data_IF_702812308436
#
_entry.id   IF_702812308436
#
_cell.length_a   1.000
_cell.length_b   1.000
_cell.length_c   1.000
_cell.angle_alpha   90.00
_cell.angle_beta   90.00
_cell.angle_gamma   90.00
#
_symmetry.space_group_name_H-M   'P 1'
#
loop_
_entity.id
_entity.type
_entity.pdbx_description
1 polymer ?
#
# COMPACT_ATOMS: atom_id res chain seq x y z
N UNK A 1 0.33 12.91 6.61
CA UNK A 1 1.10 11.06 7.22
C UNK A 1 0.33 10.10 6.43
N UNK A 2 0.42 9.20 5.43
CA UNK A 2 0.26 8.56 4.91
C UNK A 2 -1.38 7.72 5.31
N UNK A 3 -2.03 7.16 4.24
CA UNK A 3 -3.26 6.44 4.61
C UNK A 3 -3.11 4.86 3.40
N UNK A 4 -3.35 3.62 4.09
CA UNK A 4 -3.47 2.47 3.11
C UNK A 4 -4.24 2.10 3.10
N UNK A 5 -4.93 2.07 1.59
CA UNK A 5 -6.41 1.68 1.57
C UNK A 5 -6.75 0.64 0.30
N UNK A 6 -7.96 0.29 0.59
CA UNK A 6 -8.11 -1.18 0.12
C UNK A 6 -9.28 -0.40 -1.20
N UNK A 7 -9.49 -1.32 -2.24
CA UNK A 7 -10.38 -1.50 -3.41
C UNK A 7 -10.32 -2.28 -3.98
N UNK A 8 -11.88 -2.96 -4.32
CA UNK A 8 -12.05 -3.74 -5.66
C UNK A 8 -11.90 -3.92 -6.67
N UNK A 9 -11.83 -2.07 -6.68
CA UNK A 9 -11.31 -1.67 -7.94
C UNK A 9 -10.17 -0.95 -8.34
N UNK A 10 -8.75 -1.65 -7.74
CA UNK A 10 -7.37 -1.26 -7.77
C UNK A 10 -6.73 -0.22 -9.43
N UNK A 11 -7.10 -0.65 -10.01
CA UNK A 11 -6.55 -0.30 -11.49
C UNK A 11 -7.14 1.24 -11.37
N UNK A 12 -8.90 0.50 -12.02
CA UNK A 12 -9.64 1.90 -11.78
C UNK A 12 -9.45 3.04 -10.97
N UNK A 13 -9.59 2.65 -9.52
CA UNK A 13 -9.11 3.61 -8.78
C UNK A 13 -7.82 4.48 -8.46
N UNK A 14 -6.96 3.67 -8.45
CA UNK A 14 -5.82 4.09 -8.69
C UNK A 14 -5.35 5.40 -10.11
N UNK A 15 -5.36 5.20 -11.34
CA UNK A 15 -5.82 5.84 -12.52
C UNK A 15 -6.68 6.68 -12.30
N UNK A 16 -7.88 6.93 -12.25
CA UNK A 16 -8.59 7.54 -12.08
C UNK A 16 -8.13 8.86 -10.94
N UNK A 17 -7.47 8.83 -9.77
CA UNK A 17 -6.53 9.06 -8.81
C UNK A 17 -5.57 9.91 -9.52
N UNK A 18 -4.94 9.08 -10.05
CA UNK A 18 -3.82 9.94 -10.07
C UNK A 18 -3.59 10.56 -11.82
N UNK A 19 -4.50 10.40 -12.69
CA UNK A 19 -4.86 11.36 -13.78
C UNK A 19 -5.50 12.96 -13.08
N UNK A 20 -6.66 12.62 -11.89
CA UNK A 20 -7.14 14.06 -11.07
C UNK A 20 -6.26 14.26 -10.39
N UNK A 21 -4.93 14.10 -9.95
CA UNK A 21 -3.86 14.41 -9.35
C UNK A 21 -2.92 15.14 -10.06
N UNK A 22 -2.83 14.44 -11.52
CA UNK A 22 -2.12 14.67 -12.34
C UNK A 22 -0.68 14.35 -11.86
N UNK A 23 0.06 12.83 -11.16
CA UNK A 23 0.48 12.37 -10.83
C UNK A 23 0.68 11.04 -11.50
N UNK A 24 0.89 10.42 -12.56
CA UNK A 24 0.52 9.45 -13.33
C UNK A 24 2.43 9.18 -13.03
N UNK A 25 3.13 9.95 -13.31
CA UNK A 25 4.45 9.32 -13.68
C UNK A 25 5.27 9.20 -11.85
N UNK A 26 4.17 9.67 -10.59
CA UNK A 26 4.52 9.06 -9.40
C UNK A 26 4.13 7.94 -8.76
N UNK A 27 3.94 7.19 -9.51
CA UNK A 27 3.46 5.67 -8.81
C UNK A 27 4.37 4.64 -8.68
N UNK A 28 4.63 4.06 -7.79
CA UNK A 28 6.02 3.06 -7.55
C UNK A 28 5.50 1.80 -7.40
N UNK A 29 5.99 0.83 -8.31
CA UNK A 29 5.50 -0.48 -8.16
C UNK A 29 6.72 -1.35 -7.25
N UNK A 30 6.43 -2.24 -6.23
CA UNK A 30 7.42 -2.56 -5.56
C UNK A 30 7.35 -3.86 -5.68
N UNK A 31 7.94 -4.88 -5.80
CA UNK A 31 8.20 -6.25 -4.97
C UNK A 31 8.63 -6.42 -3.79
N UNK A 32 7.79 -6.94 -2.98
CA UNK A 32 8.74 -7.63 -1.55
C UNK A 32 7.58 -6.34 -0.14
N UNK A 33 8.05 -5.18 -0.28
CA UNK A 33 7.47 -4.34 1.08
C UNK A 33 7.13 -2.95 0.84
N UNK A 34 6.61 -2.28 1.32
CA UNK A 34 6.09 -0.68 1.05
C UNK A 34 6.60 -0.43 2.46
N UNK A 35 7.24 1.30 2.63
CA UNK A 35 7.23 1.91 3.82
C UNK A 35 5.95 3.07 3.28
N UNK A 36 5.28 3.50 4.59
CA UNK A 36 4.51 4.32 4.58
C UNK A 36 4.96 6.00 6.00
N UNK A 37 4.46 6.49 5.84
CA UNK A 37 4.69 7.28 6.71
C UNK A 37 3.66 7.41 7.88
N UNK A 38 3.47 6.97 9.09
CA UNK A 38 2.30 7.50 9.87
C UNK A 38 2.87 8.42 10.86
N UNK A 39 1.83 9.36 11.01
CA UNK A 39 1.89 10.13 12.09
C UNK A 39 3.00 10.32 13.47
N UNK A 40 3.16 11.76 13.37
CA UNK A 40 4.58 11.69 13.88
C UNK A 40 5.99 11.57 13.00
N UNK A 41 6.14 11.20 11.93
CA UNK A 41 7.28 10.44 11.59
C UNK A 41 7.75 8.97 11.80
N UNK A 42 6.39 7.88 12.27
CA UNK A 42 7.09 6.88 12.36
C UNK A 42 6.94 6.24 11.08
N UNK A 43 7.56 5.18 10.68
CA UNK A 43 7.75 4.26 9.60
C UNK A 43 6.19 3.15 9.83
N UNK A 44 5.72 3.03 8.73
CA UNK A 44 5.06 1.67 9.03
C UNK A 44 5.58 1.05 7.29
N UNK A 45 5.73 -0.62 7.77
CA UNK A 45 6.42 -1.11 6.64
C UNK A 45 4.94 -2.51 6.35
N UNK A 46 4.75 -2.97 5.10
CA UNK A 46 3.58 -3.57 4.29
C UNK A 46 4.55 -4.34 3.65
N UNK A 47 4.78 -5.61 3.97
CA UNK A 47 5.22 -7.15 3.19
C UNK A 47 4.45 -7.52 2.64
N UNK A 48 4.39 -8.30 1.19
CA UNK A 48 3.90 -8.67 0.19
C UNK A 48 4.15 -10.30 0.39
N UNK A 49 3.04 -10.86 0.47
CA UNK A 49 3.52 -12.44 -0.12
C UNK A 49 2.93 -13.62 -0.91
N UNK A 50 3.57 -14.11 -1.95
CA UNK A 50 2.35 -14.88 -2.27
C UNK A 50 1.66 -15.74 -1.77
N UNK A 51 0.41 -16.59 -1.91
CA UNK A 51 -0.21 -17.63 -1.08
C UNK A 51 -1.52 -17.92 -1.42
N UNK A 52 -2.18 -19.13 -1.12
CA UNK A 52 -3.53 -19.77 -2.26
C UNK A 52 -5.00 -18.72 -1.13
N UNK A 53 -4.57 -17.68 -0.62
CA UNK A 53 -6.08 -16.77 -0.09
C UNK A 53 -5.11 -15.73 0.31
N UNK A 54 -6.04 -14.28 0.29
CA UNK A 54 -5.56 -13.24 0.25
C UNK A 54 -6.01 -13.19 1.68
N UNK A 55 -4.94 -13.06 2.66
CA UNK A 55 -5.08 -12.51 4.53
C UNK A 55 -3.99 -11.29 4.46
N UNK A 56 -4.68 -10.25 5.13
CA UNK A 56 -4.42 -8.89 5.41
C UNK A 56 -4.55 -8.97 7.53
N UNK A 57 -3.03 -8.95 7.97
CA UNK A 57 -2.89 -9.11 8.99
C UNK A 57 -1.68 -8.44 9.63
N UNK A 58 -1.56 -7.93 10.78
CA UNK A 58 -0.72 -7.58 11.84
C UNK A 58 0.12 -8.47 11.92
N UNK A 59 1.67 -8.45 11.60
CA UNK A 59 2.55 -9.62 11.72
C UNK A 59 2.86 -9.43 13.33
N UNK A 60 4.01 -10.24 13.80
CA UNK A 60 4.41 -10.32 14.91
C UNK A 60 5.43 -9.04 15.10
N UNK A 61 6.19 -8.49 14.47
CA UNK A 61 7.44 -7.45 13.66
C UNK A 61 6.79 -6.31 14.08
N UNK A 62 5.49 -6.17 14.01
CA UNK A 62 4.62 -5.13 13.55
C UNK A 62 3.94 -4.37 12.21
N UNK A 63 4.63 -4.92 11.44
CA UNK A 63 4.36 -4.70 9.92
C UNK A 63 2.53 -5.37 9.36
N UNK A 64 2.32 -4.59 8.62
CA UNK A 64 1.13 -5.02 8.07
C UNK A 64 1.84 -6.75 6.76
N UNK A 65 1.35 -7.51 7.07
CA UNK A 65 1.72 -8.68 6.24
C UNK A 65 0.40 -9.25 5.08
N UNK A 66 0.50 -8.87 3.68
CA UNK A 66 -0.59 -9.41 2.83
C UNK A 66 0.21 -10.75 2.23
#
# INVERSE_FOLDING_TARGET
GDVVLRSDHVIETLTKLAIAADKASSININQGSIKFTIKHGKEGIIDFTSGSELIISKSKNGHLSV
#
